data_IF_837506478606
#
_entry.id   IF_837506478606
#
_cell.length_a   1.000
_cell.length_b   1.000
_cell.length_c   1.000
_cell.angle_alpha   90.00
_cell.angle_beta   90.00
_cell.angle_gamma   90.00
#
_symmetry.space_group_name_H-M   'P 1'
#
loop_
_entity.id
_entity.type
_entity.pdbx_description
1 polymer ?
#
# COMPACT_ATOMS: atom_id res chain seq x y z
N UNK A 1 -21.14 17.27 4.17
CA UNK A 1 -20.09 16.76 5.29
C UNK A 1 -19.13 15.94 4.66
N UNK A 2 -17.97 17.08 4.12
CA UNK A 2 -16.72 16.36 3.46
C UNK A 2 -16.24 14.69 4.39
N UNK A 3 -16.52 13.95 3.58
CA UNK A 3 -15.62 12.32 3.89
C UNK A 3 -14.78 12.61 4.91
N UNK A 4 -14.52 12.31 6.11
CA UNK A 4 -13.35 12.34 6.96
C UNK A 4 -12.36 11.35 6.13
N UNK A 5 -10.81 11.79 6.62
CA UNK A 5 -9.69 10.93 6.23
C UNK A 5 -9.91 9.47 7.30
N UNK A 6 -10.73 9.34 8.04
CA UNK A 6 -10.88 8.13 8.81
C UNK A 6 -12.30 7.23 8.28
N UNK A 7 -13.11 7.32 7.32
CA UNK A 7 -14.22 7.03 6.68
C UNK A 7 -12.86 6.19 5.40
N UNK A 8 -12.21 6.98 4.89
CA UNK A 8 -11.78 6.28 3.63
C UNK A 8 -10.93 5.68 4.03
N UNK A 9 -9.96 6.03 5.08
CA UNK A 9 -9.29 4.48 5.77
C UNK A 9 -9.79 3.40 6.13
N UNK A 10 -11.32 3.48 6.98
CA UNK A 10 -11.62 2.67 7.41
C UNK A 10 -12.12 1.85 6.33
N UNK A 11 -13.06 1.89 5.44
CA UNK A 11 -13.66 1.31 4.09
C UNK A 11 -12.41 0.74 3.40
N UNK A 12 -11.23 1.52 2.97
CA UNK A 12 -9.74 0.58 2.57
C UNK A 12 -9.29 0.08 3.35
N UNK A 13 -8.80 -0.11 4.69
CA UNK A 13 -8.96 -1.30 5.41
C UNK A 13 -9.96 -2.30 6.15
N UNK A 14 -11.31 -2.32 5.80
CA UNK A 14 -12.17 -3.16 5.54
C UNK A 14 -12.25 -4.05 4.28
N UNK A 15 -12.20 -3.01 3.20
CA UNK A 15 -11.34 -3.89 1.85
C UNK A 15 -10.23 -4.97 1.62
N UNK A 16 -9.09 -3.88 2.08
CA UNK A 16 -8.30 -4.81 1.97
C UNK A 16 -7.77 -5.74 2.66
N UNK A 17 -8.53 -5.82 4.57
CA UNK A 17 -8.56 -7.00 4.87
C UNK A 17 -9.64 -8.41 4.35
N UNK A 18 -10.50 -8.14 4.28
CA UNK A 18 -11.15 -8.97 3.47
C UNK A 18 -11.33 -9.62 2.41
N UNK A 19 -10.70 -8.95 1.22
CA UNK A 19 -9.79 -8.85 0.14
C UNK A 19 -8.54 -9.83 0.01
N UNK A 20 -7.63 -9.49 1.15
CA UNK A 20 -6.58 -10.10 2.03
C UNK A 20 -6.93 -11.49 2.41
N UNK A 21 -7.68 -11.65 3.03
CA UNK A 21 -8.03 -13.11 3.63
C UNK A 21 -8.45 -13.92 2.81
N UNK A 22 -9.39 -12.91 1.62
CA UNK A 22 -10.02 -14.43 0.44
C UNK A 22 -8.86 -14.92 -0.36
N UNK A 23 -7.90 -13.94 -0.91
CA UNK A 23 -6.39 -14.38 -1.53
C UNK A 23 -5.85 -15.89 -0.99
N UNK A 24 -5.30 -15.52 0.53
CA UNK A 24 -4.78 -16.51 0.97
C UNK A 24 -3.23 -15.62 1.37
N UNK A 25 -2.73 -16.57 2.23
CA UNK A 25 -1.11 -15.85 2.85
C UNK A 25 -0.40 -16.07 1.56
N UNK A 26 -0.19 -16.62 0.84
CA UNK A 26 0.93 -16.34 -0.13
C UNK A 26 0.64 -15.35 -0.97
N UNK A 27 -0.42 -15.31 -1.85
CA UNK A 27 -0.87 -13.57 -2.36
C UNK A 27 -0.52 -12.60 -1.64
N UNK A 28 -1.17 -12.64 -0.46
CA UNK A 28 -1.02 -11.35 0.46
C UNK A 28 0.25 -11.00 0.98
N UNK A 29 1.40 -12.55 0.88
CA UNK A 29 3.12 -11.94 1.18
C UNK A 29 3.48 -11.56 -0.39
N UNK A 30 2.91 -11.59 -1.31
CA UNK A 30 3.19 -11.12 -2.58
C UNK A 30 2.86 -9.63 -3.03
N UNK A 31 1.55 -9.45 -2.31
CA UNK A 31 1.08 -8.37 -2.27
C UNK A 31 1.96 -7.30 -1.48
N UNK A 32 2.60 -7.45 -0.22
CA UNK A 32 3.30 -6.79 0.65
C UNK A 32 4.85 -6.88 0.00
N UNK A 33 5.49 -7.86 -0.77
CA UNK A 33 6.27 -7.64 -1.80
C UNK A 33 6.20 -6.29 -2.81
N UNK A 34 5.31 -6.82 -3.24
CA UNK A 34 4.85 -6.05 -4.61
C UNK A 34 4.51 -4.45 -3.90
N UNK A 35 4.31 -4.16 -2.69
CA UNK A 35 4.10 -2.50 -1.58
C UNK A 35 5.42 -2.21 -1.76
N UNK A 36 6.38 -2.81 -1.75
CA UNK A 36 7.93 -2.67 -1.05
C UNK A 36 8.27 -2.27 -2.53
N UNK A 37 8.15 -2.79 -3.45
CA UNK A 37 8.62 -2.44 -5.09
C UNK A 37 8.82 -1.03 -5.68
N UNK A 38 6.56 -1.31 -5.03
CA UNK A 38 6.28 0.19 -5.66
C UNK A 38 6.28 1.25 -4.45
N UNK A 39 6.81 0.83 -3.00
CA UNK A 39 7.04 1.95 -2.56
C UNK A 39 8.87 2.58 -2.81
N UNK A 40 9.43 1.87 -3.22
CA UNK A 40 11.10 1.91 -3.80
C UNK A 40 11.00 3.04 -5.07
N UNK A 41 10.00 2.25 -6.09
CA UNK A 41 10.02 2.58 -7.26
C UNK A 41 9.47 4.26 -7.61
N UNK A 42 8.15 4.28 -6.80
CA UNK A 42 7.39 5.46 -6.38
C UNK A 42 8.55 6.73 -5.53
N UNK A 43 9.14 6.12 -4.97
CA UNK A 43 9.67 7.67 -4.08
C UNK A 43 10.86 7.64 -4.82
N UNK A 44 11.45 6.62 -5.79
CA UNK A 44 12.92 6.93 -6.94
C UNK A 44 12.98 7.87 -7.69
N UNK A 45 11.31 7.44 -8.28
CA UNK A 45 11.04 7.99 -9.68
C UNK A 45 9.96 8.73 -9.52
N UNK A 46 8.65 9.06 -9.15
CA UNK A 46 7.81 9.37 -8.89
C UNK A 46 7.45 11.13 -9.74
N UNK A 47 9.14 11.95 -8.43
CA UNK A 47 9.26 13.18 -9.24
C UNK A 47 9.86 12.83 -10.51
N UNK A 48 10.48 12.23 -11.11
CA UNK A 48 11.36 12.35 -12.39
C UNK A 48 9.69 12.48 -13.70
N UNK A 49 9.22 11.02 -13.07
CA UNK A 49 7.82 10.88 -13.78
C UNK A 49 6.46 12.27 -13.42
N UNK A 50 6.63 12.38 -12.85
CA UNK A 50 6.36 14.08 -12.68
C UNK A 50 6.80 15.04 -13.48
N UNK A 51 7.73 15.16 -13.86
CA UNK A 51 8.85 16.13 -14.75
C UNK A 51 8.32 16.36 -16.15
N UNK A 52 8.38 14.45 -16.31
CA UNK A 52 8.29 14.22 -17.88
C UNK A 52 6.75 14.28 -17.65
N UNK A 53 5.78 14.13 -16.97
CA UNK A 53 4.13 14.25 -17.90
C UNK A 53 4.16 15.53 -18.08
N UNK A 54 4.44 16.41 -16.92
CA UNK A 54 4.17 17.94 -16.94
C UNK A 54 4.93 18.72 -18.21
N UNK A 55 5.99 18.60 -18.46
CA UNK A 55 6.86 18.78 -19.60
C UNK A 55 6.85 19.08 -21.01
N UNK A 56 5.93 17.09 -20.94
CA UNK A 56 5.38 16.83 -22.37
C UNK A 56 3.93 17.29 -22.65
N UNK A 57 3.60 17.58 -21.30
CA UNK A 57 1.94 17.90 -21.78
C UNK A 57 1.75 19.45 -22.38
N UNK A 58 2.74 20.11 -22.64
CA UNK A 58 2.29 21.21 -23.22
C UNK A 58 1.22 21.55 -24.59
N UNK A 59 0.71 20.41 -25.21
CA UNK A 59 -0.44 19.92 -25.40
C UNK A 59 -1.74 19.55 -25.35
N UNK A 60 -1.40 19.56 -23.36
CA UNK A 60 -2.71 19.36 -22.95
C UNK A 60 -3.22 20.96 -22.01
N UNK A 61 -2.70 21.83 -23.23
CA UNK A 61 -2.97 22.97 -22.65
C UNK A 61 -4.70 23.55 -22.08
N UNK A 62 -5.24 22.62 -21.43
CA UNK A 62 -6.62 22.53 -21.03
C UNK A 62 -6.22 22.93 -19.39
N UNK A 63 -6.71 24.01 -18.81
CA UNK A 63 -6.72 24.81 -17.56
C UNK A 63 -7.03 23.68 -16.44
N UNK A 64 -7.37 23.06 -16.45
CA UNK A 64 -8.03 21.89 -15.83
C UNK A 64 -7.25 20.61 -15.37
N UNK A 65 -5.81 20.52 -15.90
CA UNK A 65 -5.02 19.62 -15.49
C UNK A 65 -4.05 20.13 -14.60
N UNK A 66 -3.40 21.11 -15.08
CA UNK A 66 -2.20 22.25 -14.50
C UNK A 66 -2.50 22.39 -13.26
N UNK A 67 -3.40 22.48 -12.69
CA UNK A 67 -3.70 22.71 -11.26
C UNK A 67 -4.01 21.87 -10.31
N UNK A 68 -4.13 20.52 -10.47
CA UNK A 68 -4.41 19.34 -10.12
C UNK A 68 -3.57 18.16 -9.87
N UNK A 69 -2.72 18.26 -11.08
CA UNK A 69 -1.89 17.20 -10.81
C UNK A 69 -0.69 17.16 -10.17
N UNK A 70 -0.47 16.55 -8.78
CA UNK A 70 0.44 16.71 -7.57
C UNK A 70 1.27 15.54 -7.98
N UNK A 71 2.48 15.98 -7.58
CA UNK A 71 4.04 14.36 -6.89
C UNK A 71 3.39 13.74 -6.34
N UNK A 72 2.12 14.24 -5.10
CA UNK A 72 1.57 13.05 -4.43
C UNK A 72 1.00 11.87 -5.67
N UNK A 73 -0.14 12.38 -6.31
CA UNK A 73 -0.80 11.52 -7.47
C UNK A 73 -0.35 10.86 -8.08
N UNK A 74 1.06 11.61 -8.64
CA UNK A 74 1.69 10.77 -9.67
C UNK A 74 2.40 9.42 -8.80
N UNK A 75 3.22 9.63 -7.51
CA UNK A 75 3.22 8.52 -6.96
C UNK A 75 2.52 7.33 -6.11
N UNK A 76 1.21 8.43 -5.87
CA UNK A 76 0.15 6.97 -5.55
C UNK A 76 -0.47 6.07 -6.93
N UNK A 77 -0.47 6.97 -7.88
CA UNK A 77 -0.74 5.75 -9.61
C UNK A 77 0.39 5.07 -9.63
N UNK A 78 1.80 5.46 -9.36
CA UNK A 78 2.67 4.93 -10.16
C UNK A 78 2.78 3.52 -9.14
N UNK A 79 2.56 3.49 -7.71
CA UNK A 79 2.60 3.01 -6.62
C UNK A 79 1.60 1.81 -7.20
N UNK A 80 0.32 2.27 -7.04
CA UNK A 80 -1.04 1.33 -7.53
C UNK A 80 -0.56 0.76 -8.39
N UNK A 81 0.15 1.29 -9.35
CA UNK A 81 0.34 0.46 -10.97
C UNK A 81 1.25 -0.93 -10.46
N UNK A 82 2.94 -0.92 -9.65
CA UNK A 82 3.43 -1.44 -9.98
C UNK A 82 3.16 -2.37 -9.03
N UNK A 83 2.26 -2.34 -7.83
CA UNK A 83 1.51 -2.73 -6.57
C UNK A 83 0.90 -3.90 -7.78
N UNK A 84 -0.26 -3.77 -8.58
CA UNK A 84 -0.93 -4.11 -9.09
C UNK A 84 -0.47 -5.31 -10.18
N UNK A 85 0.59 -5.07 -10.88
CA UNK A 85 1.71 -5.74 -11.55
C UNK A 85 2.30 -7.04 -10.80
N UNK A 86 2.58 -6.73 -9.77
CA UNK A 86 3.36 -7.75 -8.65
C UNK A 86 2.16 -9.02 -8.54
N UNK A 87 1.29 -8.00 -7.98
CA UNK A 87 -0.18 -8.83 -7.45
C UNK A 87 -0.79 -9.94 -8.05
N UNK A 88 -0.67 -9.42 -9.89
CA UNK A 88 -0.98 -10.37 -11.18
C UNK A 88 -0.04 -11.29 -11.66
N UNK A 89 0.91 -10.46 -11.41
CA UNK A 89 1.93 -12.24 -11.90
C UNK A 89 2.29 -13.02 -10.80
N UNK A 90 2.26 -12.29 -9.66
CA UNK A 90 2.39 -13.65 -8.40
C UNK A 90 1.53 -14.45 -8.34
N UNK A 91 0.41 -13.92 -8.06
CA UNK A 91 -0.46 -14.70 -8.02
C UNK A 91 -0.22 -16.33 -9.27
N UNK A 92 0.36 -16.35 -10.07
CA UNK A 92 0.69 -17.30 -11.10
C UNK A 92 1.89 -18.52 -10.40
N UNK A 93 2.53 -17.67 -9.21
CA UNK A 93 3.59 -18.57 -8.94
C UNK A 93 3.38 -19.83 -7.31
N UNK A 94 2.44 -19.51 -6.83
CA UNK A 94 1.84 -19.88 -5.82
C UNK A 94 1.01 -21.24 -6.13
N UNK A 95 1.67 -22.44 -5.91
CA UNK A 95 0.75 -23.72 -6.03
C UNK A 95 0.41 -23.42 -4.05
N UNK A 96 -1.21 -23.77 -4.08
CA UNK A 96 -1.71 -23.93 -3.18
C UNK A 96 -1.75 -25.43 -2.28
N UNK A 97 -0.87 -25.01 -1.43
CA UNK A 97 -0.27 -26.34 -0.48
C UNK A 97 -1.20 -25.31 1.11
N UNK A 98 -2.42 -25.89 1.10
CA UNK A 98 -3.77 -25.82 1.64
C UNK A 98 -3.14 -26.47 3.27
N UNK A 99 -2.22 -25.69 4.35
CA UNK A 99 -2.47 -26.16 4.99
C UNK A 99 -3.45 -25.65 6.26
N UNK A 100 -4.53 -27.04 6.26
CA UNK A 100 -5.70 -27.10 6.54
C UNK A 100 -6.06 -27.19 8.15
N UNK A 101 -5.18 -25.98 9.09
CA UNK A 101 -5.22 -26.10 10.61
C UNK A 101 -5.35 -24.25 10.90
N UNK A 102 -5.75 -24.47 12.17
CA UNK A 102 -5.98 -22.80 12.55
C UNK A 102 -5.05 -21.71 11.96
N UNK A 103 -3.97 -22.33 12.23
CA UNK A 103 -2.85 -21.43 12.15
C UNK A 103 -3.19 -20.65 10.04
N UNK A 104 -3.54 -21.99 9.37
CA UNK A 104 -4.03 -21.33 8.36
C UNK A 104 -5.08 -20.18 8.34
N UNK A 105 -5.93 -20.02 8.98
CA UNK A 105 -7.15 -19.23 8.94
C UNK A 105 -6.61 -18.09 9.93
N UNK A 106 -5.63 -17.80 10.50
CA UNK A 106 -5.15 -17.13 11.71
C UNK A 106 -4.12 -16.13 10.63
N UNK A 107 -3.45 -16.61 10.12
CA UNK A 107 -1.93 -16.01 9.43
C UNK A 107 -2.62 -15.27 8.05
N UNK A 108 -3.33 -15.54 7.25
CA UNK A 108 -3.76 -14.70 5.95
C UNK A 108 -4.76 -13.47 6.58
N UNK A 109 -5.36 -13.18 7.97
CA UNK A 109 -5.60 -11.83 8.84
C UNK A 109 -4.73 -11.09 9.09
N UNK A 110 -3.92 -11.87 9.75
CA UNK A 110 -2.57 -11.19 10.59
C UNK A 110 -2.11 -10.47 9.06
N UNK A 111 -1.49 -11.11 8.51
CA UNK A 111 -1.09 -10.84 6.88
C UNK A 111 -1.97 -9.71 6.08
N UNK A 112 -3.07 -10.05 5.87
CA UNK A 112 -4.25 -9.03 5.43
C UNK A 112 -4.12 -7.39 5.97
N UNK A 113 -4.32 -7.30 7.59
CA UNK A 113 -4.22 -6.29 8.18
C UNK A 113 -2.74 -5.35 8.16
N UNK A 114 -1.73 -6.31 7.76
CA UNK A 114 -0.18 -5.91 8.33
C UNK A 114 0.13 -5.12 6.64
N UNK A 115 -0.70 -5.80 5.41
CA UNK A 115 -0.57 -5.07 4.24
C UNK A 115 -1.34 -4.02 3.75
N UNK A 116 -2.45 -4.26 4.13
CA UNK A 116 -3.27 -2.85 4.12
C UNK A 116 -2.78 -1.73 5.08
N UNK A 117 -2.37 -1.87 6.39
CA UNK A 117 -1.55 -0.83 7.24
C UNK A 117 -0.33 -0.35 6.30
N UNK A 118 0.53 -1.22 5.69
CA UNK A 118 1.50 -0.60 4.80
C UNK A 118 0.83 0.24 3.84
N UNK A 119 -0.27 -0.36 2.66
CA UNK A 119 -0.18 0.79 1.80
C UNK A 119 -0.76 1.52 2.22
N UNK A 120 -1.62 1.64 2.87
CA UNK A 120 -2.20 2.90 3.61
C UNK A 120 -1.09 3.95 4.33
N UNK A 121 -0.40 3.53 5.08
CA UNK A 121 1.20 4.21 5.96
C UNK A 121 2.05 4.40 4.70
N UNK A 122 2.04 3.73 3.35
CA UNK A 122 2.85 4.35 2.47
C UNK A 122 1.84 5.67 1.38
N UNK A 123 0.54 5.23 1.25
CA UNK A 123 0.01 6.38 0.52
C UNK A 123 0.00 7.78 1.58
N UNK A 124 -0.39 7.36 2.86
CA UNK A 124 0.11 8.81 3.43
C UNK A 124 1.32 9.47 3.39
N UNK A 125 2.37 8.44 3.62
CA UNK A 125 3.77 9.14 3.29
C UNK A 125 3.72 10.12 2.66
N UNK A 126 2.94 9.37 0.97
CA UNK A 126 3.35 10.12 0.04
C UNK A 126 2.82 11.68 0.11
N UNK A 127 2.50 12.14 0.63
CA UNK A 127 1.46 13.14 1.19
C UNK A 127 1.75 14.35 1.71
N UNK A 128 1.97 15.46 0.87
CA UNK A 128 3.03 17.15 1.09
C UNK A 128 2.91 16.72 2.49
N UNK A 129 4.16 17.86 3.55
CA UNK A 129 4.04 17.69 4.80
C UNK A 129 2.92 17.99 5.27
N UNK A 130 2.16 19.83 4.71
CA UNK A 130 1.40 20.79 5.59
C UNK A 130 -0.18 19.57 5.03
N UNK A 131 -0.32 19.02 4.51
CA UNK A 131 -2.03 18.08 4.08
C UNK A 131 -1.32 17.05 5.31
N UNK A 132 -0.57 16.09 5.29
CA UNK A 132 -0.14 15.30 6.09
C UNK A 132 -0.52 15.30 7.60
N UNK A 133 0.19 16.61 7.97
CA UNK A 133 -0.04 17.58 9.32
C UNK A 133 -1.67 17.42 9.31
N UNK A 134 -2.07 18.23 8.57
CA UNK A 134 -3.45 18.16 8.54
C UNK A 134 -4.51 16.87 8.58
N UNK A 135 -3.93 16.15 8.35
CA UNK A 135 -4.97 14.52 7.89
C UNK A 135 -4.43 14.01 9.76
N UNK A 136 -3.16 14.20 10.35
CA UNK A 136 -3.04 13.70 11.38
C UNK A 136 -3.85 14.25 12.11
N UNK A 137 -4.07 15.17 11.94
CA UNK A 137 -4.70 16.35 13.31
C UNK A 137 -6.12 15.95 13.70
N UNK A 138 -6.94 15.22 12.53
CA UNK A 138 -8.06 15.04 12.70
C UNK A 138 -8.55 13.93 12.48
N UNK A 139 -7.33 12.63 12.00
CA UNK A 139 -7.99 11.61 12.11
C UNK A 139 -7.02 10.67 12.64
N UNK A 140 -7.91 9.90 13.50
CA UNK A 140 -7.76 8.73 15.08
C UNK A 140 -7.02 7.40 14.18
N UNK A 141 -6.90 7.46 12.52
CA UNK A 141 -6.43 5.97 12.01
C UNK A 141 -5.59 6.50 11.18
N UNK A 142 -5.18 7.61 10.69
CA UNK A 142 -4.20 8.43 10.56
C UNK A 142 -3.01 8.25 10.88
N UNK A 143 -2.92 9.08 12.29
CA UNK A 143 -1.97 9.22 12.95
C UNK A 143 -1.26 8.00 13.50
N UNK A 144 -1.46 7.04 14.03
CA UNK A 144 -0.77 5.84 14.22
C UNK A 144 -0.49 5.25 13.21
N UNK A 145 -1.05 5.59 12.08
CA UNK A 145 0.31 4.89 10.17
C UNK A 145 1.00 5.91 10.03
N UNK A 146 1.35 6.94 10.44
CA UNK A 146 2.31 7.46 9.71
C UNK A 146 3.09 8.27 11.16
N UNK A 147 3.30 7.84 12.34
CA UNK A 147 3.54 8.27 13.37
C UNK A 147 4.22 6.73 13.85
N UNK A 148 4.27 5.67 13.48
CA UNK A 148 4.97 4.31 13.40
C UNK A 148 4.99 3.75 12.33
N UNK A 149 5.10 4.64 11.45
CA UNK A 149 5.56 4.62 10.08
C UNK A 149 6.52 3.12 9.60
N UNK A 150 7.81 3.67 9.99
CA UNK A 150 8.81 2.53 10.49
C UNK A 150 8.15 1.61 10.95
N UNK A 151 7.48 0.87 11.75
CA UNK A 151 7.60 -0.01 12.36
C UNK A 151 6.36 -1.22 11.17
N UNK A 152 5.11 -0.37 10.64
CA UNK A 152 4.14 -1.00 9.58
C UNK A 152 4.91 -1.50 8.27
N UNK A 153 6.26 -0.56 8.57
CA UNK A 153 7.28 -1.03 7.36
C UNK A 153 7.92 -2.06 7.57
N UNK A 154 8.77 -2.44 8.74
CA UNK A 154 9.26 -3.72 9.71
C UNK A 154 8.93 -4.76 9.43
N UNK A 155 7.66 -4.69 10.36
CA UNK A 155 6.70 -5.99 11.21
C UNK A 155 6.53 -7.09 9.68
N UNK A 156 5.97 -6.47 8.54
CA UNK A 156 5.49 -7.74 7.64
C UNK A 156 6.51 -8.25 7.22
N UNK A 157 8.20 -7.83 7.37
CA UNK A 157 9.28 -8.59 6.85
C UNK A 157 9.48 -9.59 7.80
N UNK A 158 9.77 -9.16 9.02
CA UNK A 158 10.14 -9.80 10.45
C UNK A 158 9.01 -11.11 10.69
N UNK A 159 7.67 -10.72 10.39
CA UNK A 159 6.43 -12.25 10.85
C UNK A 159 6.64 -12.85 9.57
N UNK A 160 7.09 -12.78 7.84
CA UNK A 160 7.79 -13.22 6.97
C UNK A 160 9.17 -14.41 7.58
N UNK A 161 9.62 -13.45 8.18
CA UNK A 161 11.59 -14.18 8.47
C UNK A 161 10.71 -15.10 9.92
N UNK A 162 10.13 -15.34 10.43
CA UNK A 162 9.65 -15.81 11.80
C UNK A 162 9.07 -17.27 10.90
N UNK A 163 8.05 -16.79 10.39
CA UNK A 163 7.03 -18.14 9.70
C UNK A 163 7.45 -18.47 8.79
N UNK A 164 8.43 -18.21 7.94
CA UNK A 164 9.33 -18.74 6.85
C UNK A 164 10.36 -19.90 7.70
N UNK A 165 10.74 -19.51 9.27
CA UNK A 165 11.56 -20.23 9.40
C UNK A 165 10.49 -21.49 10.12
N UNK A 166 9.32 -21.14 11.12
CA UNK A 166 8.95 -22.47 11.21
C UNK A 166 7.97 -23.05 10.62
N UNK A 167 8.25 -23.06 9.31
CA UNK A 167 7.73 -23.51 8.10
C UNK A 167 8.32 -25.10 7.21
N UNK A 168 9.61 -24.92 7.91
CA UNK A 168 10.35 -25.93 7.45
C UNK A 168 11.22 -26.93 8.06
N UNK A 169 10.53 -27.17 8.89
CA UNK A 169 10.18 -28.19 9.66
C UNK A 169 8.74 -29.00 9.81
#
# INVERSE_FOLDING_TARGET
>A
MVPTWDLVLLVFFAASVVYGFLMGKDKIMVTILGAYVGLVIANQWGARVFSLVSEESAVLNDSWIQGNLSVFIVKVVLFAIVLLIVALRGGLLTQITGNNGVMGMVMPLVYSVFSAALIAASVLDFLPEDTRRQVIEKSIIAAPLVAYYSWWLILPIVLMLITGWFSRE
#
